data_IF_251534292454
#
_entry.id   IF_251534292454
#
_cell.length_a   1.000
_cell.length_b   1.000
_cell.length_c   1.000
_cell.angle_alpha   90.00
_cell.angle_beta   90.00
_cell.angle_gamma   90.00
#
_symmetry.space_group_name_H-M   'P 1'
#
loop_
_entity.id
_entity.type
_entity.pdbx_description
1 polymer ?
#
# COMPACT_ATOMS: atom_id res chain seq x y z
N UNK A 1 -15.92 -12.04 -2.29
CA UNK A 1 -14.90 -11.54 -2.64
C UNK A 1 -15.76 -9.84 -3.04
N UNK A 2 -14.80 -8.66 -2.71
CA UNK A 2 -15.30 -7.42 -2.15
C UNK A 2 -15.38 -7.12 -4.14
N UNK A 3 -15.86 -5.83 -4.49
CA UNK A 3 -15.72 -4.98 -5.51
C UNK A 3 -13.94 -4.58 -5.58
N UNK A 4 -13.53 -4.10 -4.63
CA UNK A 4 -11.90 -3.44 -4.55
C UNK A 4 -11.41 -4.84 -4.83
N UNK A 5 -11.48 -6.06 -4.68
CA UNK A 5 -10.65 -7.67 -4.94
C UNK A 5 -10.34 -7.62 -6.35
N UNK A 6 -12.09 -7.65 -6.94
CA UNK A 6 -12.04 -7.41 -8.27
C UNK A 6 -11.00 -6.70 -9.14
N UNK A 7 -11.32 -4.99 -8.64
CA UNK A 7 -10.69 -4.28 -9.43
C UNK A 7 -8.90 -4.61 -8.76
N UNK A 8 -8.64 -4.90 -7.80
CA UNK A 8 -7.32 -5.56 -7.78
C UNK A 8 -6.56 -6.39 -8.34
N UNK A 9 -7.66 -7.63 -8.51
CA UNK A 9 -7.02 -8.43 -9.37
C UNK A 9 -6.97 -8.56 -11.22
N UNK A 10 -7.90 -7.36 -11.42
CA UNK A 10 -7.83 -6.95 -12.85
C UNK A 10 -6.71 -5.86 -13.19
N UNK A 11 -6.28 -5.35 -12.04
CA UNK A 11 -5.60 -4.17 -12.30
C UNK A 11 -4.02 -5.14 -12.64
N UNK A 12 -3.91 -6.29 -11.67
CA UNK A 12 -2.73 -7.05 -11.80
C UNK A 12 -2.36 -7.86 -12.59
N UNK A 13 -3.68 -8.33 -13.33
CA UNK A 13 -4.02 -9.11 -14.54
C UNK A 13 -3.19 -7.83 -16.23
N UNK A 14 -4.14 -6.42 -15.83
CA UNK A 14 -3.61 -6.02 -16.77
C UNK A 14 -1.86 -5.58 -16.77
N UNK A 15 -1.13 -5.78 -15.49
CA UNK A 15 -0.12 -5.19 -15.72
C UNK A 15 0.84 -6.21 -16.07
N UNK A 16 0.51 -7.52 -15.81
CA UNK A 16 1.24 -8.51 -16.07
C UNK A 16 0.82 -8.64 -17.93
N UNK A 17 -0.28 -8.79 -18.11
CA UNK A 17 -0.52 -8.96 -19.91
C UNK A 17 0.29 -7.79 -20.51
N UNK A 18 0.19 -6.40 -19.89
CA UNK A 18 0.49 -5.44 -20.67
C UNK A 18 1.39 -4.42 -19.94
N UNK A 19 2.04 -4.29 -19.13
CA UNK A 19 2.73 -3.76 -18.43
C UNK A 19 3.85 -3.52 -19.37
N UNK A 20 4.60 -2.50 -19.22
CA UNK A 20 6.11 -2.39 -19.46
C UNK A 20 7.38 -2.82 -18.40
N UNK A 21 8.06 -3.74 -18.96
CA UNK A 21 8.73 -5.12 -18.50
C UNK A 21 10.07 -3.73 -18.42
N UNK A 22 10.96 -4.25 -17.83
CA UNK A 22 12.14 -3.51 -17.50
C UNK A 22 13.54 -4.64 -17.56
N UNK A 23 12.97 -5.60 -18.28
CA UNK A 23 13.94 -6.95 -17.97
C UNK A 23 15.63 -6.60 -18.89
N UNK A 24 15.78 -5.96 -19.72
CA UNK A 24 16.29 -5.36 -20.51
C UNK A 24 17.33 -4.41 -19.71
N UNK A 25 17.07 -3.18 -19.07
CA UNK A 25 17.86 -2.42 -18.76
C UNK A 25 18.30 -2.83 -17.29
N UNK A 26 19.18 -1.63 -16.90
CA UNK A 26 19.84 -1.99 -15.70
C UNK A 26 19.31 -1.02 -14.61
N UNK A 27 19.00 -2.11 -13.57
CA UNK A 27 17.92 -1.68 -12.55
C UNK A 27 18.32 -1.05 -11.25
N UNK A 28 18.56 -0.56 -10.20
CA UNK A 28 19.08 -0.42 -9.06
C UNK A 28 18.73 -1.60 -8.36
N UNK A 29 17.71 -1.85 -7.80
CA UNK A 29 17.19 -3.14 -6.99
C UNK A 29 17.78 -4.49 -7.08
N UNK A 30 18.10 -5.19 -6.64
CA UNK A 30 18.54 -6.40 -6.54
C UNK A 30 18.01 -7.51 -5.79
N UNK A 31 17.88 -8.56 -5.29
CA UNK A 31 17.82 -9.72 -4.91
C UNK A 31 18.85 -10.20 -4.08
N UNK A 32 18.70 -10.83 -2.85
CA UNK A 32 19.61 -11.43 -1.77
C UNK A 32 20.88 -12.21 -2.66
N UNK A 33 20.60 -13.00 -3.50
CA UNK A 33 21.52 -13.50 -4.14
C UNK A 33 22.64 -13.00 -5.13
N UNK A 34 22.38 -11.07 -4.97
CA UNK A 34 23.06 -10.09 -6.29
C UNK A 34 22.12 -10.07 -7.44
N UNK A 35 21.19 -10.88 -7.84
CA UNK A 35 20.68 -10.83 -9.25
C UNK A 35 19.79 -9.67 -9.41
N UNK A 36 19.90 -8.99 -10.37
CA UNK A 36 18.45 -7.77 -10.34
C UNK A 36 17.07 -8.50 -10.98
N UNK A 37 16.18 -7.31 -9.77
CA UNK A 37 14.81 -7.40 -9.85
C UNK A 37 14.20 -6.36 -10.36
N UNK A 38 14.36 -7.20 -11.36
CA UNK A 38 13.39 -6.32 -12.92
C UNK A 38 12.09 -6.43 -12.35
N UNK A 39 11.26 -5.21 -12.74
CA UNK A 39 9.30 -5.07 -12.84
C UNK A 39 8.82 -5.08 -13.86
N UNK A 40 7.90 -5.25 -13.78
CA UNK A 40 6.75 -4.75 -14.60
C UNK A 40 5.92 -3.79 -14.26
N UNK A 41 5.38 -2.59 -14.79
CA UNK A 41 5.09 -1.59 -14.67
C UNK A 41 4.04 -1.02 -15.03
N UNK A 42 3.13 -0.33 -14.76
CA UNK A 42 2.08 0.34 -15.65
C UNK A 42 1.71 1.60 -15.12
N UNK A 43 1.69 3.00 -15.43
CA UNK A 43 1.85 4.93 -15.51
C UNK A 43 -0.01 4.78 -15.75
N UNK A 44 -0.79 5.59 -15.13
CA UNK A 44 -1.93 6.17 -15.41
C UNK A 44 -2.88 5.65 -15.28
N UNK A 45 -3.39 4.28 -14.17
CA UNK A 45 -4.30 3.78 -13.96
C UNK A 45 -5.41 4.68 -13.12
N UNK A 46 -6.85 4.19 -13.12
CA UNK A 46 -7.73 4.81 -12.58
C UNK A 46 -8.79 3.40 -12.05
N UNK A 47 -8.97 3.59 -11.03
CA UNK A 47 -10.09 2.92 -10.32
C UNK A 47 -11.01 3.97 -9.67
N UNK A 48 -12.14 3.54 -10.27
CA UNK A 48 -13.43 4.16 -9.30
C UNK A 48 -14.51 3.31 -8.87
N UNK A 49 -14.79 3.29 -7.56
CA UNK A 49 -15.30 2.72 -5.98
C UNK A 49 -17.03 3.36 -6.19
N UNK A 50 -17.95 2.45 -6.31
CA UNK A 50 -19.40 3.54 -5.63
C UNK A 50 -19.54 3.37 -4.70
N UNK A 51 -19.55 4.35 -3.79
CA UNK A 51 -19.59 4.06 -2.28
C UNK A 51 -21.26 4.17 -1.33
N UNK A 52 -22.39 4.17 -2.43
CA UNK A 52 -23.41 3.68 -1.90
C UNK A 52 -23.47 2.17 -2.48
N UNK A 53 -22.74 1.48 -2.88
CA UNK A 53 -22.71 -0.09 -3.17
C UNK A 53 -22.11 -0.38 -1.74
N UNK A 54 -20.85 -0.25 -1.74
CA UNK A 54 -19.72 -1.02 -1.04
C UNK A 54 -19.12 0.37 -0.75
N UNK A 55 -17.97 -0.42 0.87
CA UNK A 55 -16.80 0.50 0.96
C UNK A 55 -15.58 -0.19 0.14
N UNK A 56 -14.70 0.31 -0.69
CA UNK A 56 -13.46 -0.51 -1.32
C UNK A 56 -12.79 -1.23 0.21
N UNK A 57 -12.94 -1.91 0.06
CA UNK A 57 -11.66 -2.74 1.41
C UNK A 57 -11.79 -3.97 0.70
N UNK A 58 -10.37 -4.58 0.77
CA UNK A 58 -10.07 -5.63 0.09
C UNK A 58 -9.92 -7.03 1.37
N UNK A 59 -10.20 -8.36 0.50
CA UNK A 59 -10.65 -9.26 1.60
C UNK A 59 -9.98 -10.39 1.22
N UNK A 60 -8.70 -9.82 0.16
CA UNK A 60 -7.83 -11.32 -0.30
C UNK A 60 -7.24 -11.48 0.84
N UNK A 61 -6.76 -10.29 1.58
CA UNK A 61 -5.92 -10.65 2.81
C UNK A 61 -6.28 -10.01 3.99
N UNK A 62 -6.05 -10.40 5.37
CA UNK A 62 -6.77 -9.56 6.29
C UNK A 62 -5.95 -8.03 6.10
N UNK A 63 -7.39 -7.07 6.23
CA UNK A 63 -6.73 -5.70 6.28
C UNK A 63 -6.87 -5.00 8.09
N UNK A 64 -6.17 -4.51 8.72
CA UNK A 64 -6.52 -3.85 9.66
C UNK A 64 -7.10 -2.67 9.88
N UNK A 65 -8.50 -2.50 9.26
CA UNK A 65 -9.30 -0.87 9.19
C UNK A 65 -9.22 -0.43 10.27
N UNK A 66 -9.16 -1.15 11.62
CA UNK A 66 -9.27 -0.06 12.86
C UNK A 66 -7.75 0.57 12.94
N UNK A 67 -6.58 0.44 13.08
CA UNK A 67 -5.23 0.77 12.99
C UNK A 67 -5.47 1.63 11.74
N UNK A 68 -5.37 1.44 10.64
CA UNK A 68 -5.78 2.61 9.19
C UNK A 68 -6.71 3.80 10.15
N UNK A 69 -7.75 3.23 10.42
CA UNK A 69 -8.70 4.80 11.19
C UNK A 69 -7.87 5.47 12.03
N UNK A 70 -7.47 4.90 13.18
CA UNK A 70 -6.57 5.62 14.14
C UNK A 70 -4.99 6.09 13.71
N UNK A 71 -4.43 5.79 12.65
CA UNK A 71 -3.40 6.27 11.82
C UNK A 71 -4.07 8.12 11.18
N UNK A 72 -5.25 7.57 10.47
CA UNK A 72 -5.35 8.63 9.75
C UNK A 72 -6.04 9.66 10.87
N UNK A 73 -6.82 9.31 11.80
CA UNK A 73 -7.23 10.16 13.05
C UNK A 73 -6.02 11.06 13.89
N UNK A 74 -4.81 10.17 14.04
CA UNK A 74 -3.56 10.77 14.41
C UNK A 74 -2.81 11.66 13.32
N UNK A 75 -3.24 11.38 11.88
CA UNK A 75 -2.04 12.62 11.41
C UNK A 75 -2.83 13.76 10.98
N UNK A 76 -4.49 13.80 10.59
CA UNK A 76 -5.60 14.25 10.21
C UNK A 76 -6.19 15.23 11.46
N UNK A 77 -6.47 14.89 12.18
CA UNK A 77 -7.23 15.45 13.28
C UNK A 77 -6.09 15.81 14.43
N UNK A 78 -5.26 15.26 14.88
CA UNK A 78 -4.42 15.16 16.21
C UNK A 78 -3.45 16.02 15.56
N UNK A 79 -2.95 16.11 14.30
CA UNK A 79 -1.54 16.36 13.21
C UNK A 79 -0.44 16.26 14.12
N UNK A 80 -0.22 15.00 14.85
CA UNK A 80 1.00 14.96 15.51
C UNK A 80 1.85 13.90 14.49
N UNK A 81 3.33 14.01 14.71
CA UNK A 81 4.08 13.24 14.11
C UNK A 81 4.80 12.42 15.54
N UNK A 82 4.73 12.08 16.82
CA UNK A 82 4.86 11.56 17.57
C UNK A 82 3.61 10.29 17.69
N UNK A 83 4.21 9.02 17.89
CA UNK A 83 3.77 7.79 17.68
C UNK A 83 3.45 8.10 19.50
N UNK A 84 3.39 8.36 20.55
CA UNK A 84 2.88 8.25 21.76
C UNK A 84 1.49 8.94 21.62
N UNK A 85 0.89 9.28 20.54
CA UNK A 85 -0.43 10.03 20.36
C UNK A 85 -1.15 8.81 19.43
N UNK A 86 -0.47 7.92 19.03
CA UNK A 86 -1.25 6.88 18.51
C UNK A 86 -1.41 5.60 19.20
N UNK A 87 -2.69 5.15 19.21
CA UNK A 87 -2.76 4.00 19.79
C UNK A 87 -2.43 2.75 19.14
N UNK A 88 -2.29 2.50 17.90
CA UNK A 88 -1.59 1.45 17.23
C UNK A 88 0.05 1.85 17.35
N UNK A 89 0.64 0.42 17.07
CA UNK A 89 2.18 0.56 17.52
C UNK A 89 2.92 -0.04 16.02
N UNK A 90 1.96 0.02 15.26
CA UNK A 90 2.41 -0.02 13.85
C UNK A 90 4.09 1.04 13.36
N UNK A 91 4.45 2.00 14.16
CA UNK A 91 5.25 2.56 13.65
C UNK A 91 6.37 2.78 14.58
N UNK A 92 6.13 1.82 16.01
CA UNK A 92 6.94 1.77 16.99
C UNK A 92 8.73 1.85 16.95
N UNK A 93 9.10 0.90 15.74
CA UNK A 93 10.71 0.54 15.19
C UNK A 93 11.33 1.63 14.26
N UNK A 94 10.27 2.57 13.86
CA UNK A 94 10.29 3.92 13.00
C UNK A 94 10.91 5.15 14.00
N UNK A 95 10.54 5.15 15.43
CA UNK A 95 10.39 6.21 15.60
C UNK A 95 11.41 6.27 16.63
N UNK A 96 12.15 7.20 17.47
CA UNK A 96 13.29 7.71 17.81
C UNK A 96 12.79 7.32 19.63
N UNK A 97 13.37 7.42 20.57
CA UNK A 97 13.34 7.39 22.17
C UNK A 97 12.21 7.93 22.42
N UNK A 98 11.56 9.39 22.52
CA UNK A 98 10.97 10.27 22.27
C UNK A 98 9.60 10.10 21.64
N UNK A 99 9.44 9.20 20.90
CA UNK A 99 8.49 8.76 19.65
C UNK A 99 8.32 9.56 18.63
N UNK A 100 9.33 10.46 18.38
CA UNK A 100 9.13 11.42 17.16
C UNK A 100 9.56 10.75 15.82
N UNK A 101 8.99 11.12 14.48
CA UNK A 101 9.10 10.91 13.56
C UNK A 101 9.43 11.28 12.53
#
# INVERSE_FOLDING_TARGET
>A
MSYADQVFISVCRDILDNGFRDDGLTVRPHWEDGTPAHTIKKFGVVNRYDLRKEFPIMTLRRTYFKSCVDELLWIWQKKSNNIHDLHSRIWDAWADESGSM
#
